data_IF_137905983148
#
_entry.id   IF_137905983148
#
_cell.length_a   1.000
_cell.length_b   1.000
_cell.length_c   1.000
_cell.angle_alpha   90.00
_cell.angle_beta   90.00
_cell.angle_gamma   90.00
#
_symmetry.space_group_name_H-M   'P 1'
#
loop_
_entity.id
_entity.type
_entity.pdbx_description
1 polymer ?
#
# COMPACT_ATOMS: atom_id res chain seq x y z
N UNK A 1 -15.72 4.74 19.32
CA UNK A 1 -15.29 4.07 18.14
C UNK A 1 -14.60 5.46 17.36
N UNK A 2 -13.01 5.09 17.30
CA UNK A 2 -12.42 6.04 16.26
C UNK A 2 -12.73 5.58 14.88
N UNK A 3 -12.91 5.98 13.45
CA UNK A 3 -13.12 6.05 12.54
C UNK A 3 -12.08 6.11 12.29
N UNK A 4 -11.06 4.69 11.95
CA UNK A 4 -9.48 4.82 11.33
C UNK A 4 -10.01 4.15 9.54
N UNK A 5 -9.75 5.10 9.03
CA UNK A 5 -10.77 4.66 7.48
C UNK A 5 -9.07 5.37 6.64
N UNK A 6 -8.52 4.41 6.03
CA UNK A 6 -7.90 5.08 4.78
C UNK A 6 -8.38 4.93 3.58
N UNK A 7 -8.25 6.39 3.09
CA UNK A 7 -9.45 6.71 2.14
C UNK A 7 -8.85 5.88 0.65
N UNK A 8 -9.53 4.87 0.61
CA UNK A 8 -9.35 4.52 -1.34
C UNK A 8 -10.16 5.29 -2.31
N UNK A 9 -9.30 6.23 -3.31
CA UNK A 9 -9.80 6.62 -4.65
C UNK A 9 -10.51 6.03 -6.03
N UNK A 10 -9.36 4.90 -5.70
CA UNK A 10 -9.68 4.18 -7.18
C UNK A 10 -9.58 2.68 -6.35
N UNK A 11 -10.40 1.76 -7.47
CA UNK A 11 -10.22 0.47 -7.59
C UNK A 11 -9.80 -0.22 -8.60
N UNK A 12 -8.69 -0.84 -9.05
CA UNK A 12 -8.83 -1.49 -10.14
C UNK A 12 -8.72 -2.82 -9.83
N UNK A 13 -9.48 -3.82 -10.75
CA UNK A 13 -9.56 -4.82 -10.43
C UNK A 13 -10.06 -6.12 -11.86
N UNK A 14 -9.39 -5.43 -12.80
CA UNK A 14 -9.23 -5.88 -13.91
C UNK A 14 -8.44 -7.36 -14.30
N UNK A 15 -7.43 -7.40 -13.44
CA UNK A 15 -6.69 -8.60 -13.15
C UNK A 15 -7.08 -9.44 -11.74
N UNK A 16 -7.93 -10.50 -11.86
CA UNK A 16 -8.64 -11.45 -10.71
C UNK A 16 -7.21 -11.92 -9.72
N UNK A 17 -6.26 -11.74 -10.46
CA UNK A 17 -5.18 -12.45 -9.23
C UNK A 17 -4.90 -11.23 -8.75
N UNK A 18 -4.65 -10.44 -9.21
CA UNK A 18 -3.97 -8.71 -8.09
C UNK A 18 -5.04 -7.65 -8.14
N UNK A 19 -5.92 -7.67 -7.28
CA UNK A 19 -6.47 -6.37 -6.66
C UNK A 19 -5.67 -4.97 -6.56
N UNK A 20 -5.76 -4.33 -7.34
CA UNK A 20 -5.17 -2.60 -6.78
C UNK A 20 -5.68 -1.81 -6.38
N UNK A 21 -5.56 -1.40 -5.12
CA UNK A 21 -5.99 -0.12 -4.87
C UNK A 21 -5.20 1.38 -4.68
N UNK A 22 -6.00 2.57 -5.21
CA UNK A 22 -5.41 3.37 -4.67
C UNK A 22 -6.17 4.25 -3.53
N UNK A 23 -4.76 4.89 -2.67
CA UNK A 23 -5.19 5.23 -1.52
C UNK A 23 -3.71 6.75 -1.34
N UNK A 24 -4.60 7.06 -0.17
CA UNK A 24 -3.32 8.32 0.13
C UNK A 24 -2.17 8.01 0.47
N UNK A 25 -1.99 6.90 0.78
CA UNK A 25 -0.61 6.17 1.13
C UNK A 25 0.23 5.49 -0.09
N UNK A 26 -0.08 5.48 -1.38
CA UNK A 26 -0.31 5.60 -2.70
C UNK A 26 -0.71 4.09 -3.20
N UNK A 27 -0.07 3.16 -4.21
CA UNK A 27 -0.41 1.97 -4.83
C UNK A 27 -0.14 1.19 -4.11
N UNK A 28 -1.52 0.07 -3.60
CA UNK A 28 -1.32 -1.20 -3.10
C UNK A 28 -1.78 -1.96 -3.46
N UNK A 29 -1.31 -3.48 -4.23
CA UNK A 29 -1.03 -4.25 -4.48
C UNK A 29 -2.26 -5.29 -3.19
N UNK A 30 -3.26 -5.90 -3.79
CA UNK A 30 -4.13 -7.24 -2.88
C UNK A 30 -3.50 -8.56 -3.16
N UNK A 31 -3.41 -8.53 -4.16
CA UNK A 31 -3.17 -9.99 -4.61
C UNK A 31 -4.94 -10.47 -4.98
N UNK A 32 -5.06 -11.18 -4.74
CA UNK A 32 -6.23 -12.27 -4.96
C UNK A 32 -7.72 -12.06 -4.10
N UNK A 33 -8.69 -11.13 -4.57
CA UNK A 33 -9.96 -10.77 -3.32
C UNK A 33 -10.41 -12.09 -3.28
N UNK A 34 -10.17 -12.22 -1.68
CA UNK A 34 -10.88 -13.51 -1.91
C UNK A 34 -10.48 -13.65 0.03
N UNK A 35 -10.38 -14.60 0.83
CA UNK A 35 -10.53 -14.89 1.97
C UNK A 35 -9.91 -13.73 3.09
N UNK A 36 -8.88 -13.45 2.58
CA UNK A 36 -7.49 -12.51 3.49
C UNK A 36 -7.68 -11.16 2.95
N UNK A 37 -8.94 -10.86 2.35
CA UNK A 37 -9.56 -9.27 2.04
C UNK A 37 -9.52 -8.05 3.61
N UNK A 38 -10.42 -8.89 4.42
CA UNK A 38 -10.63 -8.01 5.24
C UNK A 38 -9.12 -8.06 6.18
N UNK A 39 -8.44 -8.70 6.39
CA UNK A 39 -6.80 -8.59 7.08
C UNK A 39 -5.84 -7.78 6.42
N UNK A 40 -6.36 -7.63 4.81
CA UNK A 40 -5.33 -6.72 4.24
C UNK A 40 -5.82 -5.18 4.48
N UNK A 41 -7.43 -4.88 4.18
CA UNK A 41 -7.28 -3.87 4.66
C UNK A 41 -7.03 -3.46 6.03
N UNK A 42 -7.17 -4.68 7.13
CA UNK A 42 -6.47 -4.07 8.27
C UNK A 42 -5.38 -4.10 8.38
N UNK A 43 -3.72 -4.35 7.49
CA UNK A 43 -3.15 -3.83 7.80
C UNK A 43 -2.83 -3.19 7.09
N UNK A 44 -3.53 -2.37 6.09
CA UNK A 44 -2.79 -1.09 4.83
C UNK A 44 -3.41 -0.22 6.73
N UNK A 45 -4.50 -0.31 7.80
CA UNK A 45 -4.89 0.69 8.24
C UNK A 45 -4.05 1.18 9.29
N UNK A 46 -3.58 -0.27 9.42
CA UNK A 46 -1.84 -0.18 10.68
C UNK A 46 -1.37 0.25 10.10
N UNK A 47 -1.09 0.66 8.88
CA UNK A 47 -0.06 1.37 7.93
C UNK A 47 0.24 3.08 7.75
N UNK A 48 -1.44 3.50 8.22
CA UNK A 48 -1.51 5.26 7.85
C UNK A 48 -0.91 6.05 8.69
N UNK A 49 0.61 5.70 9.51
CA UNK A 49 1.31 6.24 9.69
C UNK A 49 2.33 6.07 9.26
N UNK A 50 2.40 5.97 8.17
CA UNK A 50 4.07 5.91 7.08
C UNK A 50 4.33 7.64 6.65
N UNK A 51 3.28 7.88 6.30
CA UNK A 51 3.63 9.58 5.94
C UNK A 51 4.26 10.34 7.44
N UNK A 52 4.29 10.11 8.50
CA UNK A 52 5.25 10.04 9.40
C UNK A 52 6.36 9.89 9.78
N UNK A 53 6.94 8.80 8.72
CA UNK A 53 8.09 7.84 8.91
C UNK A 53 8.98 8.57 7.39
N UNK A 54 8.26 8.56 6.63
CA UNK A 54 8.90 8.52 5.15
C UNK A 54 8.30 9.62 4.10
N UNK A 55 8.17 10.26 3.20
CA UNK A 55 7.50 10.86 2.18
C UNK A 55 6.88 9.48 1.61
N UNK A 56 5.83 10.00 1.53
CA UNK A 56 4.66 8.88 0.58
C UNK A 56 4.78 8.79 -0.76
N UNK A 57 5.79 10.23 -1.74
CA UNK A 57 5.86 9.83 -2.69
C UNK A 57 7.24 9.02 -3.05
N UNK A 58 8.25 8.91 -1.92
CA UNK A 58 8.92 7.45 -2.21
C UNK A 58 8.31 6.42 -2.20
N UNK A 59 7.37 6.05 -1.89
CA UNK A 59 6.67 4.81 -1.96
C UNK A 59 6.38 4.11 -3.28
N UNK A 60 6.86 3.66 -4.10
CA UNK A 60 6.37 2.78 -5.62
C UNK A 60 5.19 2.35 -5.30
N UNK A 61 5.33 1.42 -4.67
CA UNK A 61 4.01 0.61 -3.94
C UNK A 61 4.19 0.12 -2.77
N UNK A 62 2.97 -0.02 -2.29
CA UNK A 62 2.81 -1.49 -0.88
C UNK A 62 2.28 -2.43 -1.04
N UNK A 63 2.65 -3.89 -0.70
CA UNK A 63 2.15 -4.91 -1.10
C UNK A 63 1.67 -5.68 -0.09
N UNK A 64 0.38 -6.20 0.14
CA UNK A 64 -0.34 -6.77 0.91
C UNK A 64 -0.59 -8.18 0.83
N UNK A 65 -0.15 -8.78 -0.32
CA UNK A 65 -0.53 -10.08 -0.59
C UNK A 65 -0.45 -10.94 0.74
N UNK A 66 0.74 -10.83 1.88
CA UNK A 66 1.08 -11.68 2.67
C UNK A 66 1.00 -10.39 3.85
N UNK A 67 -0.57 -9.77 4.27
CA UNK A 67 -1.12 -9.10 5.64
C UNK A 67 -0.11 -9.51 6.70
N UNK A 68 0.36 -10.61 6.97
CA UNK A 68 1.03 -10.77 8.05
C UNK A 68 2.81 -10.29 8.37
N UNK A 69 3.13 -10.01 6.89
CA UNK A 69 4.40 -9.41 6.28
C UNK A 69 3.87 -8.22 5.05
N UNK A 70 3.58 -7.31 5.38
CA UNK A 70 3.55 -6.24 4.47
C UNK A 70 5.05 -5.88 4.09
N UNK A 71 4.74 -5.44 3.05
CA UNK A 71 6.58 -5.04 2.11
C UNK A 71 5.86 -3.58 1.64
N UNK A 72 7.13 -2.56 1.39
CA UNK A 72 6.96 -1.56 0.72
C UNK A 72 8.13 -1.67 -0.43
N UNK A 73 7.62 -1.20 -1.29
CA UNK A 73 9.04 -1.00 -2.88
C UNK A 73 8.97 0.64 -2.13
N UNK A 74 10.26 1.21 -2.42
CA UNK A 74 10.75 2.95 -2.66
C UNK A 74 11.13 2.80 -3.47
N UNK A 75 10.73 3.94 -4.13
CA UNK A 75 11.68 4.69 -5.45
C UNK A 75 13.24 4.79 -4.88
N UNK A 76 14.15 4.41 -5.50
CA UNK A 76 15.74 4.66 -5.15
C UNK A 76 15.72 5.87 -5.55
N UNK A 77 15.71 7.02 -4.87
CA UNK A 77 16.56 8.85 -4.97
C UNK A 77 18.11 7.90 -5.97
N UNK A 78 18.34 7.70 -7.46
CA UNK A 78 18.88 8.14 -8.19
C UNK A 78 19.91 9.72 -7.77
N UNK A 79 20.73 9.66 -6.30
CA UNK A 79 21.96 10.63 -6.07
C UNK A 79 22.59 10.19 -7.11
N UNK A 80 22.70 10.49 -7.95
CA UNK A 80 24.01 10.70 -9.01
C UNK A 80 24.61 11.90 -8.22
N UNK A 81 25.50 11.18 -7.16
CA UNK A 81 26.90 11.82 -6.97
C UNK A 81 27.63 12.29 -8.64
N UNK A 82 27.28 13.39 -9.07
CA UNK A 82 28.34 13.86 -9.89
C UNK A 82 30.11 14.09 -9.13
N UNK A 83 30.87 13.41 -9.70
CA UNK A 83 32.44 13.08 -9.26
C UNK A 83 32.87 15.25 -9.32
#
# INVERSE_FOLDING_TARGET
LQKNQTQISQIDWRDPTNLILQTELGRVHIGPYGQNFSKQLAALDRMRNLNAQMDIEEIAFIDLRNPDNPTLEILQATTTSVP
#
